data_IF_416984115329
#
_entry.id   IF_416984115329
#
_cell.length_a   1.000
_cell.length_b   1.000
_cell.length_c   1.000
_cell.angle_alpha   90.00
_cell.angle_beta   90.00
_cell.angle_gamma   90.00
#
_symmetry.space_group_name_H-M   'P 1'
#
loop_
_entity.id
_entity.type
_entity.pdbx_description
1 polymer ?
#
# COMPACT_ATOMS: atom_id res chain seq x y z
N UNK A 1 6.37 -8.21 12.53
CA UNK A 1 6.68 -6.96 13.30
C UNK A 1 5.71 -5.64 12.84
N UNK A 2 4.29 -5.91 13.06
CA UNK A 2 3.53 -5.05 12.84
C UNK A 2 2.47 -5.39 13.99
N UNK A 3 2.92 -5.63 14.97
CA UNK A 3 2.12 -6.17 15.92
C UNK A 3 2.30 -4.88 17.05
N UNK A 4 1.54 -4.13 17.44
CA UNK A 4 1.51 -3.14 18.78
C UNK A 4 2.17 -3.85 20.19
N UNK A 5 3.39 -3.44 20.80
CA UNK A 5 3.57 -3.45 21.88
C UNK A 5 2.93 -4.28 23.17
N UNK A 6 1.50 -3.60 23.09
CA UNK A 6 0.53 -4.01 24.11
C UNK A 6 -0.09 -5.27 23.81
N UNK A 7 -0.42 -5.65 22.48
CA UNK A 7 -0.58 -7.18 21.80
C UNK A 7 0.45 -7.95 22.22
N UNK A 8 1.31 -7.89 22.54
CA UNK A 8 2.03 -9.54 23.86
C UNK A 8 2.27 -9.65 24.50
N UNK A 9 1.31 -8.13 25.53
CA UNK A 9 0.63 -8.83 26.91
C UNK A 9 -0.92 -8.91 26.61
N UNK A 10 -1.57 -9.21 25.26
CA UNK A 10 -2.74 -9.60 25.09
C UNK A 10 -3.77 -8.58 25.21
N UNK A 11 -3.57 -7.23 25.44
CA UNK A 11 -3.97 -5.88 25.55
C UNK A 11 -4.58 -5.25 24.24
N UNK A 12 -4.83 -6.05 23.07
CA UNK A 12 -5.42 -4.96 21.69
C UNK A 12 -6.52 -4.45 22.14
N UNK A 13 -6.07 -2.87 21.33
CA UNK A 13 -7.36 -1.57 21.49
C UNK A 13 -7.54 -1.16 20.15
N UNK A 14 -8.27 -0.71 19.79
CA UNK A 14 -8.53 0.45 18.28
C UNK A 14 -7.09 0.71 18.12
N UNK A 15 -6.36 1.63 19.48
CA UNK A 15 -5.23 2.24 19.25
C UNK A 15 -4.00 1.10 18.80
N UNK A 16 -4.09 0.04 19.02
CA UNK A 16 -2.85 -1.21 18.47
C UNK A 16 -3.45 -1.40 16.65
N UNK A 17 -4.50 -0.95 16.22
CA UNK A 17 -4.72 -1.00 14.83
C UNK A 17 -3.97 0.00 14.02
N UNK A 18 -3.78 1.69 15.12
CA UNK A 18 -3.37 2.09 14.06
C UNK A 18 -1.75 2.04 14.44
N UNK A 19 -1.28 1.39 15.54
CA UNK A 19 0.33 1.41 15.14
C UNK A 19 0.74 0.34 14.37
N UNK A 20 -0.18 -0.51 13.71
CA UNK A 20 0.01 -1.79 12.79
C UNK A 20 0.33 -0.68 11.85
N UNK A 21 -0.81 0.04 11.44
CA UNK A 21 -1.01 1.36 10.25
C UNK A 21 0.16 1.96 10.31
N UNK A 22 0.12 2.49 11.51
CA UNK A 22 2.00 3.27 11.81
C UNK A 22 3.20 2.61 11.01
N UNK A 23 2.73 1.29 11.30
CA UNK A 23 4.39 0.35 10.85
C UNK A 23 4.08 0.15 9.31
N UNK A 24 2.97 0.29 8.45
CA UNK A 24 2.68 -0.04 7.11
C UNK A 24 3.03 1.29 6.88
N UNK A 25 2.82 2.50 7.21
CA UNK A 25 3.13 3.89 6.15
C UNK A 25 4.15 3.94 6.47
N UNK A 26 5.27 3.80 7.00
CA UNK A 26 6.53 3.56 7.49
C UNK A 26 7.16 2.55 6.54
N UNK A 27 6.68 1.58 6.17
CA UNK A 27 7.34 0.85 5.16
C UNK A 27 7.03 1.28 3.79
N UNK A 28 5.80 1.07 3.83
CA UNK A 28 5.84 2.17 2.36
C UNK A 28 6.51 3.61 1.98
N UNK A 29 7.16 4.16 2.40
CA UNK A 29 7.66 5.56 2.77
C UNK A 29 8.98 5.51 2.33
N UNK A 30 9.29 4.05 2.92
CA UNK A 30 11.43 4.14 2.98
C UNK A 30 11.15 2.90 2.79
N UNK A 31 10.32 1.44 2.49
CA UNK A 31 10.89 0.54 1.52
C UNK A 31 11.31 -0.62 2.46
N UNK A 32 11.32 -0.10 3.83
CA UNK A 32 12.16 -1.15 5.22
C UNK A 32 10.85 -1.09 5.97
N UNK A 33 11.11 -1.39 6.90
CA UNK A 33 10.37 -2.12 8.36
C UNK A 33 11.20 -0.99 9.68
N UNK A 34 10.27 -0.49 10.51
CA UNK A 34 10.82 0.57 11.37
C UNK A 34 12.22 -0.44 12.34
N UNK A 35 11.68 -1.72 12.45
CA UNK A 35 12.86 -2.08 12.97
C UNK A 35 12.03 -4.18 12.71
N UNK A 36 12.65 -4.92 12.70
CA UNK A 36 12.57 -6.71 12.40
C UNK A 36 11.64 -7.32 13.40
N UNK A 37 11.41 -8.44 13.11
CA UNK A 37 11.24 -9.53 14.24
C UNK A 37 11.71 -8.99 15.67
N UNK A 38 10.98 -8.70 16.60
CA UNK A 38 11.92 -8.00 18.26
C UNK A 38 11.68 -9.69 18.81
N UNK A 39 13.68 -9.93 19.03
CA UNK A 39 13.45 -11.01 20.39
C UNK A 39 12.90 -10.42 21.49
N UNK A 40 12.79 -11.26 22.38
CA UNK A 40 12.03 -11.60 23.90
C UNK A 40 12.53 -10.54 24.69
N UNK A 41 13.79 -10.36 24.17
CA UNK A 41 14.76 -8.79 25.08
C UNK A 41 14.65 -7.29 24.39
N UNK A 42 13.92 -7.65 22.86
CA UNK A 42 13.44 -6.26 22.27
C UNK A 42 12.62 -5.62 22.43
N UNK A 43 11.60 -6.46 22.72
CA UNK A 43 9.88 -6.40 23.50
C UNK A 43 10.09 -4.67 23.99
N UNK A 44 10.73 -4.96 25.20
CA UNK A 44 11.05 -3.96 26.76
C UNK A 44 11.19 -2.86 25.73
N UNK A 45 12.26 -3.14 24.94
CA UNK A 45 13.32 -1.06 24.05
C UNK A 45 12.32 -1.22 23.29
N UNK A 46 11.18 -2.07 22.28
CA UNK A 46 10.08 -1.23 21.51
C UNK A 46 9.31 -0.40 22.34
N UNK A 47 9.00 -1.42 23.96
CA UNK A 47 7.78 -0.34 24.47
C UNK A 47 8.29 0.85 24.85
N UNK A 48 9.83 1.17 25.14
CA UNK A 48 10.23 2.53 25.67
C UNK A 48 10.62 3.25 24.17
N UNK A 49 10.26 3.00 23.12
CA UNK A 49 9.98 3.38 21.49
C UNK A 49 11.61 3.63 21.27
N UNK A 50 12.35 3.20 22.03
CA UNK A 50 13.92 3.22 21.44
C UNK A 50 14.21 2.24 20.08
N UNK A 51 13.33 1.48 19.22
CA UNK A 51 13.59 0.94 18.57
C UNK A 51 12.87 1.75 16.99
N UNK A 52 12.62 2.77 17.25
CA UNK A 52 11.51 3.37 16.26
C UNK A 52 12.22 4.42 15.76
N UNK A 53 13.39 5.23 14.59
CA UNK A 53 13.64 6.05 14.06
C UNK A 53 13.00 6.32 13.33
N UNK A 54 12.53 7.76 13.36
CA UNK A 54 12.08 8.83 12.41
C UNK A 54 12.58 8.14 10.67
N UNK A 55 10.96 8.11 9.93
CA UNK A 55 11.30 7.85 8.53
C UNK A 55 11.53 8.82 7.92
N UNK A 56 12.09 10.22 8.17
CA UNK A 56 13.00 11.01 7.55
C UNK A 56 14.45 10.99 7.72
N UNK A 57 14.76 10.17 8.48
CA UNK A 57 16.60 9.95 8.67
C UNK A 57 16.76 9.06 7.40
N UNK A 58 15.80 7.97 7.37
CA UNK A 58 15.90 6.87 5.83
C UNK A 58 15.41 7.86 4.89
N UNK A 59 14.41 8.69 4.33
CA UNK A 59 14.14 9.02 3.27
C UNK A 59 13.27 10.71 3.42
N UNK A 60 14.72 11.66 3.48
CA UNK A 60 14.77 13.21 3.26
C UNK A 60 13.47 13.73 2.74
N UNK A 61 12.76 12.95 1.72
CA UNK A 61 11.64 13.09 0.44
C UNK A 61 10.29 13.22 1.25
N UNK A 62 10.84 12.51 2.48
CA UNK A 62 9.20 12.55 3.13
C UNK A 62 8.95 13.94 3.95
N UNK A 63 7.45 14.45 3.32
CA UNK A 63 7.31 15.94 4.02
C UNK A 63 7.36 15.83 5.84
N UNK A 64 7.56 17.19 6.61
CA UNK A 64 7.71 16.84 7.51
C UNK A 64 6.74 16.00 8.52
N UNK A 65 5.28 16.76 7.92
CA UNK A 65 3.71 16.64 8.65
C UNK A 65 3.49 15.18 8.47
N UNK A 66 3.95 14.18 6.89
CA UNK A 66 3.93 12.99 6.93
C UNK A 66 4.51 12.31 8.06
N UNK A 67 6.07 12.66 8.48
CA UNK A 67 6.46 12.02 9.23
C UNK A 67 6.13 12.45 10.72
N UNK A 68 5.46 13.22 11.24
CA UNK A 68 4.83 13.73 12.55
C UNK A 68 3.88 12.75 12.77
N UNK A 69 2.94 12.49 11.80
CA UNK A 69 2.15 11.43 11.96
C UNK A 69 2.28 10.06 11.75
N UNK A 70 3.12 9.88 10.98
CA UNK A 70 3.88 8.07 11.15
C UNK A 70 4.74 7.95 12.31
N UNK A 71 5.23 8.91 13.54
CA UNK A 71 5.97 8.52 14.44
C UNK A 71 4.49 8.85 15.79
N UNK A 72 3.79 9.35 15.75
CA UNK A 72 2.39 9.72 16.24
C UNK A 72 1.62 8.22 15.79
N UNK A 73 1.56 7.91 14.98
CA UNK A 73 0.82 6.59 14.96
C UNK A 73 1.49 5.56 15.78
N UNK A 74 3.04 5.69 15.62
CA UNK A 74 3.60 4.37 15.99
C UNK A 74 4.34 4.58 17.69
N UNK A 75 3.70 5.52 18.16
CA UNK A 75 3.89 5.95 19.48
C UNK A 75 4.00 4.56 20.79
N UNK A 76 4.87 4.33 21.21
CA UNK A 76 5.15 3.64 22.25
C UNK A 76 3.57 3.42 22.90
N UNK A 77 2.95 5.01 23.87
CA UNK A 77 2.52 4.50 24.89
C UNK A 77 1.40 4.55 24.13
N UNK A 78 0.02 3.85 24.00
CA UNK A 78 -1.26 3.88 23.32
C UNK A 78 -2.10 5.20 23.18
N UNK A 79 -1.47 6.22 24.85
CA UNK A 79 -2.65 7.23 24.83
C UNK A 79 -2.11 7.95 24.07
N UNK A 80 -1.01 8.29 23.53
CA UNK A 80 0.30 9.32 22.86
C UNK A 80 -0.55 8.87 21.34
N UNK A 81 -0.97 8.21 20.55
CA UNK A 81 -1.46 7.63 19.40
C UNK A 81 -2.77 8.38 19.48
N UNK A 82 -3.04 8.23 17.55
CA UNK A 82 -4.27 8.55 17.58
C UNK A 82 -5.21 7.58 18.21
N UNK A 83 -6.61 7.73 18.50
CA UNK A 83 -7.43 7.38 19.07
C UNK A 83 -8.61 7.05 18.04
N UNK A 84 -8.61 7.70 17.15
CA UNK A 84 -9.32 7.09 15.72
C UNK A 84 -8.63 7.30 14.63
N UNK A 85 -9.31 5.79 13.73
CA UNK A 85 -8.44 6.22 12.53
C UNK A 85 -8.91 7.62 11.13
N UNK A 86 -9.95 7.77 11.73
CA UNK A 86 -10.53 9.17 11.25
C UNK A 86 -9.41 10.72 11.51
N UNK A 87 -8.84 10.62 12.99
CA UNK A 87 -7.98 11.42 12.70
C UNK A 87 -6.64 11.28 12.52
N UNK A 88 -6.20 10.34 11.76
CA UNK A 88 -5.32 9.92 11.33
C UNK A 88 -5.41 10.55 9.48
N UNK A 89 -6.57 10.07 9.32
CA UNK A 89 -7.11 10.57 7.95
C UNK A 89 -7.34 11.85 7.30
N UNK A 90 -7.78 12.68 8.69
CA UNK A 90 -7.65 14.24 8.50
C UNK A 90 -6.16 14.76 8.57
N UNK A 91 -5.62 14.64 9.70
CA UNK A 91 -4.25 15.09 9.32
C UNK A 91 -3.22 14.40 8.27
N UNK A 92 -3.41 13.69 7.41
CA UNK A 92 -2.88 13.11 6.41
C UNK A 92 -3.83 14.12 5.07
N UNK A 93 -4.87 14.43 4.76
CA UNK A 93 -5.37 15.06 4.09
C UNK A 93 -5.20 16.70 4.03
N UNK A 94 -4.76 16.70 5.45
CA UNK A 94 -4.35 18.30 5.41
C UNK A 94 -2.55 18.77 5.25
N UNK A 95 -2.22 17.11 5.18
CA UNK A 95 -0.36 17.56 5.26
C UNK A 95 -0.48 17.47 3.33
N UNK A 96 -1.23 16.73 2.99
CA UNK A 96 -1.23 16.70 1.31
C UNK A 96 -1.61 18.47 0.29
N UNK A 97 -2.24 19.10 1.62
CA UNK A 97 -2.75 20.16 0.66
C UNK A 97 -1.51 21.48 0.89
N UNK A 98 -0.66 20.51 1.81
CA UNK A 98 0.36 21.93 1.91
C UNK A 98 1.50 21.61 1.12
N UNK A 99 1.62 20.63 0.83
CA UNK A 99 2.88 19.91 -0.73
C UNK A 99 2.36 20.70 -1.59
N UNK A 100 3.09 21.72 -2.34
CA UNK A 100 2.53 22.20 -3.56
C UNK A 100 2.25 21.03 -4.71
N UNK A 101 1.44 20.70 -5.27
CA UNK A 101 1.45 19.52 -6.27
C UNK A 101 1.55 19.80 -7.31
N UNK A 102 3.15 19.43 -7.30
CA UNK A 102 3.95 19.86 -8.78
C UNK A 102 3.04 18.75 -9.80
N UNK A 103 2.63 19.43 -10.48
CA UNK A 103 1.74 19.03 -11.47
C UNK A 103 2.87 17.90 -12.20
N UNK A 104 2.43 16.69 -11.79
CA UNK A 104 2.90 15.83 -12.73
C UNK A 104 2.25 15.98 -13.80
N UNK A 105 2.76 16.83 -15.27
CA UNK A 105 3.06 16.95 -16.21
C UNK A 105 3.22 15.41 -17.04
N UNK A 106 1.66 14.89 -17.01
CA UNK A 106 1.83 13.41 -17.62
C UNK A 106 2.55 13.70 -18.79
N UNK A 107 4.01 12.73 -19.05
CA UNK A 107 4.47 13.35 -20.29
C UNK A 107 3.42 13.35 -21.40
N UNK A 108 3.33 14.50 -21.90
CA UNK A 108 2.82 14.41 -23.08
C UNK A 108 3.38 13.58 -23.87
N UNK A 109 2.57 12.08 -24.71
CA UNK A 109 3.30 11.50 -25.64
C UNK A 109 4.07 12.18 -26.58
N UNK A 110 5.53 11.60 -26.21
CA UNK A 110 6.26 12.56 -27.31
C UNK A 110 6.17 12.19 -28.43
N UNK A 111 6.06 13.03 -29.24
CA UNK A 111 5.90 12.47 -31.21
C UNK A 111 7.41 11.85 -31.51
N UNK A 112 6.88 10.27 -31.37
CA UNK A 112 8.60 9.70 -31.78
C UNK A 112 8.89 10.48 -32.79
N UNK A 113 10.41 10.99 -33.21
CA UNK A 113 11.00 11.38 -34.09
C UNK A 113 11.25 10.12 -35.14
N UNK A 114 10.52 10.24 -35.93
CA UNK A 114 10.43 9.01 -37.23
C UNK A 114 11.56 9.26 -38.02
N UNK A 115 12.67 8.62 -37.37
CA UNK A 115 14.10 8.15 -37.58
C UNK A 115 13.92 6.94 -38.40
N UNK A 116 13.85 7.69 -40.07
CA UNK A 116 13.54 6.82 -41.13
C UNK A 116 14.59 5.63 -41.30
N UNK A 117 14.37 4.60 -40.71
CA UNK A 117 14.78 3.51 -41.59
C UNK A 117 13.97 2.63 -42.15
N UNK A 118 14.29 2.32 -43.54
CA UNK A 118 13.46 1.89 -44.97
C UNK A 118 13.54 0.09 -44.89
N UNK A 119 12.55 -0.48 -45.31
CA UNK A 119 11.81 -1.35 -44.88
C UNK A 119 12.36 -3.11 -45.07
N UNK A 120 12.53 -3.46 -43.63
CA UNK A 120 12.64 -5.17 -43.64
C UNK A 120 10.98 -5.34 -43.75
N UNK A 121 10.69 -6.00 -44.33
CA UNK A 121 9.12 -7.20 -44.72
C UNK A 121 9.36 -8.00 -43.82
N UNK A 122 8.39 -7.83 -42.70
CA UNK A 122 8.25 -9.49 -41.97
C UNK A 122 6.78 -9.18 -41.93
N UNK A 123 5.93 -10.64 -41.97
CA UNK A 123 4.57 -10.49 -42.25
C UNK A 123 3.97 -10.03 -40.82
N UNK A 124 2.90 -9.28 -40.86
CA UNK A 124 1.94 -8.91 -39.50
C UNK A 124 1.76 -9.98 -38.60
N UNK A 125 2.09 -10.37 -37.29
CA UNK A 125 1.57 -10.73 -36.25
C UNK A 125 0.48 -9.56 -35.40
N UNK A 126 -0.79 -9.75 -35.70
CA UNK A 126 -1.64 -9.03 -34.86
C UNK A 126 -1.69 -9.62 -33.67
N UNK A 127 -1.60 -8.61 -32.81
CA UNK A 127 -1.57 -9.30 -30.72
C UNK A 127 -2.43 -9.37 -30.77
N UNK A 128 -2.27 -10.96 -30.22
CA UNK A 128 -3.62 -11.96 -29.93
C UNK A 128 -3.96 -11.11 -28.75
N UNK A 129 -5.48 -10.39 -28.76
CA UNK A 129 -6.31 -10.07 -27.56
C UNK A 129 -6.24 -11.51 -26.73
N UNK A 130 -5.97 -11.43 -25.16
CA UNK A 130 -6.43 -12.46 -24.42
C UNK A 130 -7.80 -12.02 -23.81
N UNK A 131 -8.77 -12.89 -24.10
CA UNK A 131 -10.21 -13.21 -23.79
C UNK A 131 -9.98 -12.71 -22.55
N UNK A 132 -10.77 -11.64 -22.10
CA UNK A 132 -11.22 -11.43 -20.06
C UNK A 132 -11.92 -12.25 -19.57
N UNK A 133 -11.32 -12.75 -18.37
CA UNK A 133 -11.46 -13.69 -17.64
C UNK A 133 -13.51 -12.81 -17.33
N UNK A 134 -14.32 -14.22 -17.69
CA UNK A 134 -15.55 -13.94 -16.78
C UNK A 134 -16.18 -14.43 -15.29
N UNK A 135 -17.05 -14.92 -14.71
CA UNK A 135 -16.92 -15.00 -13.18
C UNK A 135 -18.89 -15.54 -13.94
N UNK A 136 -18.80 -16.54 -13.21
CA UNK A 136 -20.32 -16.68 -12.87
C UNK A 136 -20.84 -16.60 -11.70
N UNK A 137 -22.79 -15.70 -12.45
CA UNK A 137 -22.88 -14.70 -11.61
C UNK A 137 -23.74 -15.74 -10.10
N UNK A 138 -23.45 -16.79 -10.32
CA UNK A 138 -24.66 -17.58 -9.55
C UNK A 138 -23.41 -17.67 -8.13
N UNK A 139 -22.21 -18.49 -8.60
CA UNK A 139 -21.02 -18.96 -7.81
C UNK A 139 -19.99 -18.23 -7.63
N UNK A 140 -19.61 -17.41 -8.37
CA UNK A 140 -18.36 -16.33 -8.23
C UNK A 140 -16.81 -17.25 -9.10
N UNK A 141 -17.24 -18.61 -9.41
CA UNK A 141 -16.21 -19.08 -9.97
C UNK A 141 -15.82 -18.63 -11.80
N UNK A 142 -14.50 -18.64 -11.93
CA UNK A 142 -13.99 -18.38 -13.32
C UNK A 142 -14.80 -19.17 -14.27
N UNK A 143 -15.50 -18.77 -15.34
CA UNK A 143 -16.06 -19.38 -16.59
C UNK A 143 -14.75 -19.44 -17.76
N UNK A 144 -14.49 -20.96 -18.30
CA UNK A 144 -13.85 -20.73 -19.69
C UNK A 144 -13.91 -19.93 -20.50
N UNK A 145 -13.16 -19.31 -21.29
CA UNK A 145 -12.90 -18.87 -22.47
C UNK A 145 -14.21 -18.55 -23.28
N UNK A 146 -14.43 -20.10 -23.44
CA UNK A 146 -16.00 -20.49 -24.36
C UNK A 146 -17.31 -20.02 -23.62
N UNK A 147 -17.91 -19.32 -24.11
CA UNK A 147 -19.42 -19.31 -23.53
C UNK A 147 -19.72 -20.42 -23.29
N UNK A 148 -20.23 -20.72 -22.17
CA UNK A 148 -21.16 -22.24 -22.19
C UNK A 148 -22.72 -21.55 -21.26
N UNK A 149 -23.60 -21.86 -22.19
CA UNK A 149 -24.80 -21.60 -21.32
C UNK A 149 -24.86 -22.06 -20.14
N UNK A 150 -24.66 -22.89 -19.46
CA UNK A 150 -24.54 -23.38 -18.10
C UNK A 150 -23.16 -23.56 -17.57
N UNK A 151 -22.95 -23.16 -16.38
CA UNK A 151 -21.84 -23.00 -15.52
C UNK A 151 -21.40 -24.86 -15.14
N UNK A 152 -20.25 -25.04 -15.15
CA UNK A 152 -19.64 -26.54 -15.27
C UNK A 152 -19.59 -26.57 -13.57
N UNK A 153 -19.13 -25.61 -12.39
CA UNK A 153 -19.14 -25.68 -11.10
C UNK A 153 -20.85 -25.36 -10.40
N UNK A 154 -21.72 -25.30 -11.22
CA UNK A 154 -23.08 -25.18 -10.66
C UNK A 154 -24.26 -25.23 -11.40
N UNK A 155 -24.13 -25.62 -12.08
CA UNK A 155 -25.22 -25.83 -13.19
C UNK A 155 -26.50 -25.29 -13.64
N UNK A 156 -26.23 -23.57 -13.30
CA UNK A 156 -26.97 -22.46 -13.67
C UNK A 156 -26.62 -22.09 -14.76
N UNK A 157 -27.67 -21.78 -15.23
CA UNK A 157 -27.64 -21.12 -16.90
C UNK A 157 -26.88 -19.89 -16.61
N UNK A 158 -26.04 -19.38 -17.24
CA UNK A 158 -25.48 -17.95 -17.46
C UNK A 158 -26.11 -16.30 -18.04
#
# INVERSE_FOLDING_TARGET
PYMAPEQFHGKATFASDIYSLGVTMYQMMTGTLPYQTPAPADIERLMRGELVSPPRLRNGRIPKRVNDIIIKAMAPDKTERYQRAADVLEDLLAADRTVPRRATERPAPTPAQERALAPAQTPGSKPRESPQPHFCWNCNKPLPARRTDRCPFCTKEQ
#
